data_IF_412273728044
#
_entry.id   IF_412273728044
#
_cell.length_a   1.000
_cell.length_b   1.000
_cell.length_c   1.000
_cell.angle_alpha   90.00
_cell.angle_beta   90.00
_cell.angle_gamma   90.00
#
_symmetry.space_group_name_H-M   'P 1'
#
loop_
_entity.id
_entity.type
_entity.pdbx_description
1 polymer ?
#
# COMPACT_ATOMS: atom_id res chain seq x y z
N UNK A 1 -23.31 -25.61 10.76
CA UNK A 1 -23.40 -24.43 9.90
C UNK A 1 -23.16 -24.79 8.91
N UNK A 2 -23.55 -25.23 7.08
CA UNK A 2 -23.13 -25.78 6.66
C UNK A 2 -21.83 -24.29 5.24
N UNK A 3 -20.84 -24.59 5.11
CA UNK A 3 -19.83 -23.62 5.04
C UNK A 3 -20.16 -23.12 3.22
N UNK A 4 -20.94 -22.31 3.24
CA UNK A 4 -20.76 -21.47 1.67
C UNK A 4 -19.37 -21.87 1.00
N UNK A 5 -18.65 -22.60 0.18
CA UNK A 5 -17.52 -22.80 -0.34
C UNK A 5 -17.46 -21.17 -1.39
N UNK A 6 -18.20 -21.19 -2.33
CA UNK A 6 -18.37 -19.81 -3.15
C UNK A 6 -17.83 -18.40 -2.84
N UNK A 7 -18.84 -18.41 -1.75
CA UNK A 7 -18.24 -17.18 -0.86
C UNK A 7 -17.15 -17.26 0.21
N UNK A 8 -17.12 -18.22 0.69
CA UNK A 8 -15.19 -18.29 1.11
C UNK A 8 -13.97 -18.43 0.27
N UNK A 9 -13.96 -18.69 -1.06
CA UNK A 9 -13.72 -19.06 -2.04
C UNK A 9 -13.21 -17.04 -2.63
N UNK A 10 -14.36 -16.68 -2.79
CA UNK A 10 -14.08 -15.04 -2.92
C UNK A 10 -13.97 -14.48 -1.92
N UNK A 11 -14.42 -14.74 -1.04
CA UNK A 11 -13.67 -13.94 0.57
C UNK A 11 -12.33 -14.36 0.69
N UNK A 12 -11.79 -15.38 0.11
CA UNK A 12 -10.07 -15.22 0.49
C UNK A 12 -9.50 -14.49 -0.96
N UNK A 13 -9.76 -13.94 -1.77
CA UNK A 13 -8.93 -13.95 -3.18
C UNK A 13 -7.64 -12.35 -2.57
N UNK A 14 -6.95 -12.54 -2.62
CA UNK A 14 -5.45 -12.22 -2.04
C UNK A 14 -5.26 -10.90 -2.95
N UNK A 15 -5.69 -10.70 -3.94
CA UNK A 15 -5.93 -9.73 -5.08
C UNK A 15 -6.74 -8.24 -4.54
N UNK A 16 -7.70 -8.73 -4.00
CA UNK A 16 -8.87 -7.54 -3.21
C UNK A 16 -8.61 -6.93 -2.26
N UNK A 17 -8.25 -5.96 -1.73
CA UNK A 17 -8.77 -5.05 -0.55
C UNK A 17 -10.33 -5.50 0.14
N UNK A 18 -10.46 -5.45 0.89
CA UNK A 18 -11.45 -5.02 1.62
C UNK A 18 -12.19 -3.78 1.25
N UNK A 19 -13.99 -3.36 0.58
CA UNK A 19 -14.39 -2.44 -0.12
C UNK A 19 -15.16 -2.15 1.62
N UNK A 20 -14.58 -1.10 2.20
CA UNK A 20 -15.50 -1.04 3.60
C UNK A 20 -16.62 -0.13 3.70
N UNK A 21 -16.59 0.44 2.63
CA UNK A 21 -18.63 0.79 1.96
C UNK A 21 -19.42 -0.04 2.05
N UNK A 22 -18.99 -1.46 1.34
CA UNK A 22 -19.85 -2.61 1.55
C UNK A 22 -20.01 -3.16 2.86
N UNK A 23 -21.90 -3.45 2.98
CA UNK A 23 -21.69 -4.39 4.55
C UNK A 23 -21.39 -5.50 4.45
N UNK A 24 -21.28 -6.02 3.15
CA UNK A 24 -20.44 -7.53 3.19
C UNK A 24 -19.06 -7.58 3.84
N UNK A 25 -18.27 -7.22 3.34
CA UNK A 25 -17.06 -7.05 3.12
C UNK A 25 -16.36 -6.32 4.65
N UNK A 26 -17.70 -5.66 5.36
CA UNK A 26 -17.18 -5.23 6.65
C UNK A 26 -17.34 -6.40 7.77
N UNK A 27 -17.77 -7.28 7.36
CA UNK A 27 -17.75 -8.67 8.08
C UNK A 27 -16.97 -9.86 8.29
N UNK A 28 -16.00 -9.28 7.12
CA UNK A 28 -15.01 -10.08 6.91
C UNK A 28 -13.50 -9.17 7.44
N UNK A 29 -13.62 -8.24 8.21
CA UNK A 29 -12.83 -7.30 8.62
C UNK A 29 -12.65 -7.78 9.99
N UNK A 30 -11.15 -7.78 10.31
CA UNK A 30 -10.65 -7.98 11.96
C UNK A 30 -9.60 -7.07 11.95
N UNK A 31 -9.58 -6.51 13.32
CA UNK A 31 -9.68 -5.14 14.20
C UNK A 31 -7.96 -5.26 14.33
N UNK A 32 -6.45 -5.39 14.08
CA UNK A 32 -5.25 -5.84 14.92
C UNK A 32 -4.57 -4.66 15.36
N UNK A 33 -5.77 -3.30 15.23
CA UNK A 33 -4.99 -2.28 16.48
C UNK A 33 -4.11 -2.91 17.80
N UNK A 34 -4.66 -3.71 18.09
CA UNK A 34 -3.81 -4.45 19.68
C UNK A 34 -3.01 -5.09 19.36
N UNK A 35 -2.65 -5.60 18.41
CA UNK A 35 -1.43 -6.21 18.21
C UNK A 35 -0.58 -5.69 17.54
N UNK A 36 -0.86 -4.98 16.94
CA UNK A 36 0.47 -3.85 15.66
C UNK A 36 0.43 -2.73 16.45
N UNK A 37 0.38 -2.34 17.46
CA UNK A 37 0.96 -1.30 17.98
C UNK A 37 0.24 0.43 17.65
N UNK A 38 -1.04 -0.42 18.05
CA UNK A 38 -2.44 1.09 18.15
C UNK A 38 -3.32 0.99 16.90
N UNK A 39 -3.79 2.64 17.16
CA UNK A 39 -4.90 2.58 16.43
C UNK A 39 -4.55 4.09 14.89
N UNK A 40 -3.48 3.73 14.33
CA UNK A 40 -2.60 4.24 13.42
C UNK A 40 -3.83 4.96 12.33
N UNK A 41 -5.07 4.23 12.06
CA UNK A 41 -5.92 5.13 10.97
C UNK A 41 -6.72 6.09 11.39
N UNK A 42 -7.21 6.01 12.89
CA UNK A 42 -7.94 7.00 13.41
C UNK A 42 -6.80 8.24 13.87
N UNK A 43 -5.67 8.09 14.00
CA UNK A 43 -4.59 9.16 14.24
C UNK A 43 -4.71 9.93 13.05
N UNK A 44 -4.44 9.18 11.64
CA UNK A 44 -5.00 10.11 9.82
C UNK A 44 -6.10 10.84 10.18
N UNK A 45 -7.22 10.11 10.25
CA UNK A 45 -8.50 10.33 10.56
C UNK A 45 -8.72 11.61 11.49
N UNK A 46 -8.09 11.65 12.80
CA UNK A 46 -8.13 12.79 13.86
C UNK A 46 -7.14 14.06 13.26
N UNK A 47 -6.48 13.86 12.65
CA UNK A 47 -5.70 15.05 12.03
C UNK A 47 -6.30 15.50 11.06
N UNK A 48 -6.70 15.28 10.26
CA UNK A 48 -8.03 15.64 9.20
C UNK A 48 -9.26 16.13 9.88
N UNK A 49 -9.96 15.57 10.92
CA UNK A 49 -11.30 15.81 11.15
C UNK A 49 -11.37 16.77 12.03
N UNK A 50 -10.63 16.38 13.23
CA UNK A 50 -10.20 17.55 14.67
C UNK A 50 -9.39 18.20 14.67
N UNK A 51 -7.83 17.96 14.31
CA UNK A 51 -7.14 18.52 14.28
C UNK A 51 -6.68 20.08 13.58
N UNK A 52 -6.56 19.18 12.36
CA UNK A 52 -6.81 20.54 11.50
C UNK A 52 -7.68 20.57 9.85
N UNK A 53 -8.84 20.92 10.36
CA UNK A 53 -10.09 21.14 9.61
C UNK A 53 -10.17 21.41 8.57
N UNK A 54 -9.45 22.91 8.65
CA UNK A 54 -9.99 24.61 7.47
C UNK A 54 -8.19 24.01 7.18
N UNK A 55 -7.31 23.37 7.29
CA UNK A 55 -5.84 23.85 7.05
C UNK A 55 -5.59 22.27 6.42
N UNK A 56 -4.86 22.49 5.06
CA UNK A 56 -3.93 21.71 4.16
C UNK A 56 -3.18 20.39 4.92
N UNK A 57 -3.56 19.00 4.45
CA UNK A 57 -2.48 18.54 5.98
C UNK A 57 -1.97 16.95 4.47
N UNK A 58 -0.31 17.35 4.45
CA UNK A 58 -0.08 16.16 3.79
C UNK A 58 0.39 14.83 5.02
N UNK A 59 0.13 13.93 4.74
CA UNK A 59 0.20 12.45 6.03
C UNK A 59 0.69 11.67 4.86
N UNK A 60 1.61 11.07 5.36
CA UNK A 60 2.15 9.70 5.24
C UNK A 60 1.92 8.55 5.69
N UNK A 61 1.66 7.55 4.92
CA UNK A 61 1.55 6.08 5.27
C UNK A 61 2.20 4.96 4.41
N UNK A 62 2.64 4.09 5.63
CA UNK A 62 3.83 2.95 5.11
C UNK A 62 3.44 2.02 5.65
N UNK A 63 4.08 0.60 5.08
CA UNK A 63 4.27 -0.84 5.60
C UNK A 63 4.77 -1.61 4.35
N UNK A 64 4.47 -2.99 4.50
CA UNK A 64 4.80 -4.21 3.70
C UNK A 64 3.67 -4.19 2.75
N UNK A 65 4.00 -4.29 1.56
CA UNK A 65 3.55 -4.67 0.31
C UNK A 65 2.14 -5.64 0.54
N UNK A 66 0.91 -5.75 0.81
CA UNK A 66 0.55 -6.54 0.84
C UNK A 66 0.00 -6.59 2.43
N UNK A 67 0.40 -5.93 3.47
CA UNK A 67 0.17 -6.09 5.14
C UNK A 67 -1.56 -5.27 4.91
N UNK A 68 -2.25 -5.03 3.89
CA UNK A 68 -3.40 -4.65 4.38
C UNK A 68 -3.62 -3.14 4.63
N UNK A 69 -2.64 -2.50 3.65
CA UNK A 69 -2.42 -0.81 3.84
C UNK A 69 -3.79 -0.42 2.89
N UNK A 70 -4.17 -0.96 2.33
CA UNK A 70 -5.36 -0.55 1.62
C UNK A 70 -6.48 -0.71 1.56
N UNK A 71 -7.00 -2.06 2.49
CA UNK A 71 -8.12 -2.27 3.27
C UNK A 71 -8.25 -1.36 4.70
N UNK A 72 -7.36 -0.62 5.17
CA UNK A 72 -6.39 0.50 6.04
C UNK A 72 -7.30 1.88 5.66
N UNK A 73 -6.30 2.28 4.48
CA UNK A 73 -7.12 3.65 3.18
C UNK A 73 -8.51 3.38 3.17
N UNK A 74 -8.89 2.01 2.90
CA UNK A 74 -10.99 2.26 2.32
C UNK A 74 -11.37 2.51 3.55
N UNK A 75 -11.29 2.02 4.82
CA UNK A 75 -12.10 2.39 5.65
C UNK A 75 -11.63 3.98 6.12
N UNK A 76 -10.41 4.31 6.17
CA UNK A 76 -10.24 5.82 6.36
C UNK A 76 -11.67 6.45 5.42
N UNK A 77 -11.32 6.44 4.28
CA UNK A 77 -12.01 7.08 3.35
C UNK A 77 -13.04 6.79 3.92
N UNK A 78 -14.25 5.35 4.21
CA UNK A 78 -15.33 5.48 4.57
C UNK A 78 -15.80 6.24 5.88
N UNK A 79 -14.95 6.15 6.66
CA UNK A 79 -15.27 6.60 8.07
C UNK A 79 -15.17 8.51 7.75
N UNK A 80 -13.94 8.90 6.75
CA UNK A 80 -14.26 10.22 6.40
C UNK A 80 -15.43 11.27 5.57
N UNK A 81 -15.79 10.09 4.89
CA UNK A 81 -17.21 10.40 3.90
C UNK A 81 -18.51 10.24 4.91
N UNK A 82 -18.67 9.63 6.12
CA UNK A 82 -19.34 9.39 7.15
C UNK A 82 -19.20 10.56 7.96
N UNK A 83 -18.45 11.60 7.89
CA UNK A 83 -17.52 13.10 8.68
C UNK A 83 -18.12 14.09 7.55
N UNK A 84 -18.95 13.54 6.47
CA UNK A 84 -19.06 14.69 5.19
C UNK A 84 -17.92 15.53 5.17
N UNK A 85 -16.59 14.58 4.36
CA UNK A 85 -15.59 15.20 3.46
C UNK A 85 -16.10 14.41 2.34
N UNK A 86 -15.32 14.84 1.18
CA UNK A 86 -15.75 14.81 -0.20
C UNK A 86 -14.21 13.91 -0.23
N UNK A 87 -14.32 12.56 -0.52
CA UNK A 87 -13.05 11.71 -0.33
C UNK A 87 -12.51 11.23 -1.98
N UNK A 88 -11.52 11.63 -2.80
CA UNK A 88 -10.93 11.10 -3.65
C UNK A 88 -10.14 10.15 -3.43
N UNK A 89 -10.04 8.77 -3.76
CA UNK A 89 -9.68 7.84 -3.62
C UNK A 89 -8.82 7.14 -4.59
N UNK A 90 -7.83 6.83 -5.15
CA UNK A 90 -7.11 5.81 -5.93
C UNK A 90 -6.09 5.34 -5.69
N UNK A 91 -5.98 4.25 -6.57
CA UNK A 91 -4.98 3.60 -6.66
C UNK A 91 -4.29 3.98 -7.70
N UNK A 92 -2.77 4.81 -7.82
CA UNK A 92 -1.78 5.45 -8.39
C UNK A 92 -1.35 4.08 -9.44
N UNK A 93 -0.80 2.77 -9.41
CA UNK A 93 -1.07 1.41 -10.21
C UNK A 93 -1.83 1.61 -11.17
N UNK A 94 -3.05 2.04 -11.20
CA UNK A 94 -4.27 2.21 -12.08
C UNK A 94 -4.05 3.43 -13.07
N UNK A 95 -3.44 4.22 -12.98
CA UNK A 95 -3.06 5.98 -13.37
C UNK A 95 -1.97 6.49 -13.84
N UNK A 96 -0.80 5.67 -13.50
CA UNK A 96 0.10 6.04 -13.35
C UNK A 96 1.49 5.00 -13.85
N UNK A 97 2.00 5.21 -14.77
CA UNK A 97 3.56 4.33 -15.01
C UNK A 97 4.59 3.88 -14.02
N UNK A 98 4.52 3.28 -13.09
CA UNK A 98 5.37 2.84 -12.05
C UNK A 98 7.16 2.85 -12.53
N UNK A 99 7.18 2.67 -13.82
CA UNK A 99 8.42 1.93 -14.23
C UNK A 99 8.93 3.45 -14.65
N UNK A 100 8.25 4.76 -14.94
CA UNK A 100 8.74 5.97 -15.53
C UNK A 100 7.81 6.63 -15.18
N UNK A 101 7.97 7.82 -14.20
CA UNK A 101 7.16 8.27 -13.17
C UNK A 101 8.11 9.62 -13.10
N UNK A 102 7.69 10.41 -12.48
CA UNK A 102 7.52 11.79 -12.25
C UNK A 102 6.95 12.58 -11.28
N UNK A 103 6.93 13.33 -10.96
CA UNK A 103 6.28 14.33 -9.58
C UNK A 103 5.21 14.77 -9.96
N UNK A 104 5.30 15.28 -11.43
CA UNK A 104 4.08 16.68 -12.09
C UNK A 104 3.39 15.14 -13.04
N UNK A 105 3.60 13.92 -13.27
CA UNK A 105 2.66 12.91 -13.34
C UNK A 105 1.61 12.83 -12.18
N UNK A 106 2.15 12.36 -10.74
CA UNK A 106 1.66 12.22 -9.49
C UNK A 106 0.37 13.38 -9.23
N UNK A 107 0.96 14.66 -9.64
CA UNK A 107 0.03 16.04 -9.32
C UNK A 107 -1.05 16.00 -10.25
N UNK A 108 -0.79 15.70 -11.74
CA UNK A 108 -1.83 15.55 -12.59
C UNK A 108 -2.86 14.39 -12.32
N UNK A 109 -2.18 12.95 -11.87
CA UNK A 109 -3.24 11.83 -12.17
C UNK A 109 -4.01 12.86 -10.74
N UNK A 110 -4.26 13.25 -9.57
CA UNK A 110 -4.57 14.04 -8.21
C UNK A 110 -5.13 14.95 -9.13
N UNK A 111 -5.15 15.94 -9.91
CA UNK A 111 -5.35 16.64 -10.52
C UNK A 111 -7.26 15.86 -11.40
N UNK A 112 -6.62 15.21 -11.90
CA UNK A 112 -7.21 14.73 -13.01
C UNK A 112 -8.21 13.71 -11.99
N UNK A 113 -7.83 13.00 -11.27
CA UNK A 113 -8.88 12.02 -10.72
C UNK A 113 -9.84 13.36 -9.66
N UNK A 114 -9.45 14.07 -8.91
CA UNK A 114 -10.62 15.25 -8.33
C UNK A 114 -11.46 15.96 -9.09
N UNK A 115 -10.92 16.49 -10.66
CA UNK A 115 -12.23 16.75 -11.42
C UNK A 115 -12.95 15.73 -11.90
N UNK A 116 -13.05 14.26 -12.44
CA UNK A 116 -13.84 13.31 -12.75
C UNK A 116 -14.33 13.11 -11.84
N UNK A 117 -14.02 13.11 -9.68
CA UNK A 117 -14.51 12.87 -8.82
C UNK A 117 -15.68 13.94 -8.37
N UNK A 118 -15.22 15.00 -8.88
CA UNK A 118 -16.03 16.51 -8.58
C UNK A 118 -17.53 16.89 -9.43
N UNK A 119 -16.87 16.21 -11.04
CA UNK A 119 -17.90 16.28 -12.10
C UNK A 119 -19.19 15.29 -11.86
N UNK A 120 -18.85 14.09 -11.61
CA UNK A 120 -19.39 13.15 -10.74
C UNK A 120 -20.49 13.73 -9.81
N UNK A 121 -20.78 15.03 -9.08
CA UNK A 121 -21.52 15.33 -8.34
C UNK A 121 -21.85 16.81 -8.68
N UNK A 122 -21.78 17.07 -10.28
CA UNK A 122 -22.00 18.19 -10.78
C UNK A 122 -21.67 19.66 -10.58
N UNK A 123 -19.89 19.79 -9.45
CA UNK A 123 -19.02 20.36 -9.35
C UNK A 123 -17.95 20.45 -11.08
N UNK A 124 -18.81 21.28 -12.05
CA UNK A 124 -17.38 21.74 -13.01
C UNK A 124 -16.52 22.76 -13.25
N UNK A 125 -15.21 22.26 -12.37
CA UNK A 125 -14.22 23.44 -13.04
C UNK A 125 -13.79 23.39 -14.07
N UNK A 126 -13.30 24.77 -14.61
CA UNK A 126 -12.72 24.56 -16.00
C UNK A 126 -11.55 25.62 -15.95
N UNK A 127 -10.52 25.21 -15.33
CA UNK A 127 -8.95 25.49 -14.93
C UNK A 127 -8.49 26.12 -16.06
N UNK A 128 -8.44 27.66 -16.37
CA UNK A 128 -7.96 28.03 -17.52
C UNK A 128 -6.85 27.88 -18.33
N UNK A 129 -5.65 27.62 -17.30
CA UNK A 129 -4.03 26.99 -17.03
C UNK A 129 -4.07 25.91 -18.10
N UNK A 130 -5.02 24.58 -17.53
CA UNK A 130 -4.96 23.45 -17.91
C UNK A 130 -5.27 23.44 -19.26
N UNK A 131 -6.42 24.23 -19.49
CA UNK A 131 -6.92 24.56 -20.89
C UNK A 131 -5.95 24.88 -22.17
N UNK A 132 -5.03 25.55 -21.69
CA UNK A 132 -4.06 26.29 -22.69
C UNK A 132 -2.70 25.42 -22.84
N UNK A 133 -2.35 24.74 -21.43
CA UNK A 133 -1.54 23.93 -21.06
C UNK A 133 -1.48 22.64 -22.49
N UNK A 134 -2.55 22.08 -22.11
CA UNK A 134 -3.46 21.03 -22.88
C UNK A 134 -3.02 21.37 -24.58
N UNK A 135 -3.57 22.05 -24.67
CA UNK A 135 -3.69 22.90 -26.20
C UNK A 135 -1.46 23.00 -26.69
N UNK A 136 -1.26 23.34 -25.81
CA UNK A 136 0.55 23.46 -26.13
C UNK A 136 1.01 22.29 -26.59
N UNK A 137 0.60 20.98 -25.67
CA UNK A 137 0.74 19.82 -25.73
C UNK A 137 0.44 19.12 -27.11
N UNK A 138 -0.15 19.01 -27.09
CA UNK A 138 -1.23 18.94 -28.35
C UNK A 138 -0.13 19.52 -29.53
N UNK A 139 -0.35 20.45 -30.01
CA UNK A 139 0.99 21.12 -30.68
C UNK A 139 2.12 20.52 -30.77
N UNK A 140 2.67 20.66 -29.45
CA UNK A 140 4.31 20.01 -29.35
C UNK A 140 4.17 18.44 -29.31
N UNK A 141 3.40 17.53 -29.27
CA UNK A 141 3.51 16.63 -29.55
C UNK A 141 3.20 16.12 -31.25
N UNK A 142 2.94 16.92 -32.23
CA UNK A 142 2.36 17.10 -33.32
C UNK A 142 1.47 15.83 -33.84
N UNK A 143 0.50 16.33 -33.00
CA UNK A 143 -1.17 15.00 -33.25
C UNK A 143 -1.88 16.25 -33.85
N UNK A 144 -2.06 15.41 -34.60
CA UNK A 144 -3.43 16.27 -35.69
C UNK A 144 -4.87 16.39 -34.76
N UNK A 145 -5.10 17.57 -34.89
CA UNK A 145 -6.09 18.70 -33.86
C UNK A 145 -7.44 17.91 -33.86
N UNK A 146 -8.02 17.17 -35.09
CA UNK A 146 -9.31 16.42 -34.94
C UNK A 146 -9.40 15.11 -34.15
N UNK A 147 -8.56 14.91 -32.87
CA UNK A 147 -9.54 14.18 -31.61
C UNK A 147 -9.17 14.53 -30.99
N UNK A 148 -8.95 16.04 -30.81
CA UNK A 148 -8.41 16.46 -29.63
C UNK A 148 -9.22 17.52 -29.30
N UNK A 149 -10.83 17.75 -29.39
CA UNK A 149 -11.96 18.28 -28.97
C UNK A 149 -11.29 18.28 -27.42
N UNK A 150 -10.80 19.17 -26.36
CA UNK A 150 -11.01 18.94 -25.29
C UNK A 150 -12.10 19.89 -24.82
N UNK A 151 -12.75 19.33 -24.62
CA UNK A 151 -14.27 19.96 -24.52
C UNK A 151 -14.22 21.09 -23.05
N UNK A 152 -12.93 21.42 -22.38
CA UNK A 152 -12.30 22.54 -21.30
C UNK A 152 -12.22 21.37 -20.14
N UNK A 153 -13.25 20.30 -20.05
CA UNK A 153 -12.88 19.21 -19.15
C UNK A 153 -11.43 18.78 -18.53
N UNK A 154 -11.38 18.64 -17.19
CA UNK A 154 -9.59 18.61 -16.89
C UNK A 154 -9.50 16.91 -16.79
N UNK A 155 -10.44 16.47 -16.53
CA UNK A 155 -10.51 14.66 -16.54
C UNK A 155 -10.07 14.45 -17.62
N UNK A 156 -10.68 14.89 -18.79
CA UNK A 156 -10.76 14.18 -20.51
C UNK A 156 -9.19 14.58 -20.66
N UNK A 157 -8.91 15.98 -20.24
CA UNK A 157 -7.79 16.68 -20.90
C UNK A 157 -6.36 15.28 -20.29
N UNK A 158 -6.32 14.94 -19.39
CA UNK A 158 -5.61 14.52 -18.48
C UNK A 158 -5.94 13.09 -18.88
N UNK A 159 -6.93 12.47 -19.42
CA UNK A 159 -7.35 11.43 -19.56
C UNK A 159 -6.59 10.63 -21.25
N UNK A 160 -6.73 11.70 -22.18
CA UNK A 160 -6.37 11.91 -23.50
C UNK A 160 -5.06 11.44 -23.55
N UNK A 161 -4.15 12.55 -22.92
CA UNK A 161 -3.26 12.37 -22.44
C UNK A 161 -2.31 11.29 -22.39
N UNK A 162 -2.82 10.91 -21.18
CA UNK A 162 -2.54 9.89 -20.75
C UNK A 162 -2.03 7.98 -21.52
N UNK A 163 -3.33 8.11 -22.32
CA UNK A 163 -3.74 7.24 -23.23
C UNK A 163 -2.89 7.80 -24.09
N UNK A 164 -2.43 8.67 -24.75
CA UNK A 164 -1.83 8.64 -26.31
C UNK A 164 -0.21 8.26 -25.84
N UNK A 165 0.06 8.95 -24.46
CA UNK A 165 1.47 8.29 -23.93
C UNK A 165 2.25 7.04 -23.42
N UNK A 166 0.95 6.51 -22.76
CA UNK A 166 1.01 5.11 -22.90
C UNK A 166 1.78 4.19 -23.38
N UNK A 167 1.28 4.50 -24.98
CA UNK A 167 2.18 3.17 -25.79
C UNK A 167 3.30 3.89 -25.97
N UNK A 168 3.91 5.11 -25.80
CA UNK A 168 4.99 5.18 -26.51
C UNK A 168 5.53 5.71 -25.35
N UNK A 169 6.97 5.11 -24.77
CA UNK A 169 8.12 5.60 -24.18
C UNK A 169 8.72 6.75 -24.80
N UNK A 170 8.89 6.77 -25.98
CA UNK A 170 9.49 8.20 -26.63
C UNK A 170 8.57 9.79 -26.29
N UNK A 171 7.32 9.25 -26.41
CA UNK A 171 6.67 10.22 -26.36
C UNK A 171 6.45 10.33 -24.85
N UNK A 172 6.71 9.60 -23.57
CA UNK A 172 6.10 9.56 -22.73
C UNK A 172 7.37 10.87 -21.79
N UNK A 173 8.96 10.53 -22.51
CA UNK A 173 9.88 11.01 -21.91
C UNK A 173 9.67 12.50 -23.04
N UNK A 174 9.75 12.83 -23.72
CA UNK A 174 9.02 14.00 -24.15
C UNK A 174 8.26 15.01 -24.01
N UNK A 175 7.01 14.27 -23.46
CA UNK A 175 6.06 15.05 -22.66
C UNK A 175 6.74 15.62 -21.63
N UNK A 176 7.50 14.34 -20.68
CA UNK A 176 8.44 14.75 -19.31
C UNK A 176 9.56 16.12 -19.01
N UNK A 177 10.56 15.88 -19.92
CA UNK A 177 11.09 17.03 -20.60
C UNK A 177 10.43 18.65 -20.49
N UNK A 178 9.08 18.45 -21.20
CA UNK A 178 8.52 19.42 -21.52
C UNK A 178 7.73 20.31 -20.44
N UNK A 179 7.15 19.09 -19.44
CA UNK A 179 6.30 19.15 -18.04
C UNK A 179 7.23 20.16 -16.86
N UNK A 180 8.55 19.10 -17.02
CA UNK A 180 9.50 19.66 -15.70
C UNK A 180 9.74 21.18 -15.87
N UNK A 181 10.28 21.72 -16.75
CA UNK A 181 10.30 23.37 -16.40
C UNK A 181 8.97 24.05 -15.84
N UNK A 182 8.05 23.37 -15.62
CA UNK A 182 6.97 23.75 -15.65
C UNK A 182 6.05 23.51 -14.13
N UNK A 183 6.98 22.76 -13.76
CA UNK A 183 6.38 22.00 -12.35
C UNK A 183 5.97 22.95 -11.09
N UNK A 184 6.01 24.07 -10.92
CA UNK A 184 5.39 25.04 -9.96
C UNK A 184 4.47 25.69 -10.63
N UNK A 185 4.58 26.17 -11.68
CA UNK A 185 3.29 26.68 -12.49
C UNK A 185 2.25 25.71 -12.55
N UNK A 186 2.21 24.33 -12.73
CA UNK A 186 1.52 23.18 -12.59
C UNK A 186 0.88 23.11 -11.60
N UNK A 187 1.53 23.32 -10.44
CA UNK A 187 1.25 22.75 -9.17
C UNK A 187 0.58 24.50 -8.56
N UNK A 188 0.88 25.04 -8.88
CA UNK A 188 0.20 26.88 -8.40
C UNK A 188 -1.32 26.65 -9.12
N UNK A 189 -1.23 26.31 -10.99
CA UNK A 189 -2.44 26.00 -10.96
C UNK A 189 -3.60 25.24 -10.69
N UNK A 190 -2.49 23.82 -10.40
CA UNK A 190 -3.67 23.17 -9.56
C UNK A 190 -4.17 23.51 -8.09
N UNK A 191 -3.46 23.94 -7.52
CA UNK A 191 -4.42 24.66 -6.08
C UNK A 191 -5.25 25.88 -6.13
N UNK A 192 -4.81 26.72 -7.41
CA UNK A 192 -5.62 28.09 -7.10
C UNK A 192 -7.04 27.94 -7.66
N UNK A 193 -7.08 27.15 -8.97
CA UNK A 193 -8.27 27.17 -10.14
C UNK A 193 -8.89 25.35 -9.65
N UNK A 194 -8.17 24.61 -8.83
CA UNK A 194 -8.83 22.85 -8.93
C UNK A 194 -8.92 23.36 -7.23
N UNK A 195 -8.13 22.99 -6.61
CA UNK A 195 -8.29 22.65 -4.87
C UNK A 195 -8.87 23.59 -4.64
N UNK A 196 -8.38 24.78 -4.34
CA UNK A 196 -9.35 26.07 -3.35
C UNK A 196 -10.77 26.20 -4.37
N UNK A 197 -10.79 26.25 -4.80
CA UNK A 197 -12.16 25.80 -5.59
C UNK A 197 -13.69 24.91 -5.56
N UNK A 198 -12.40 24.18 -5.28
CA UNK A 198 -13.58 22.53 -4.98
C UNK A 198 -13.38 22.71 -3.76
N UNK A 199 -12.65 22.96 -2.69
CA UNK A 199 -13.02 23.32 -1.24
C UNK A 199 -14.27 24.16 -1.62
N UNK A 200 -14.05 25.23 -1.92
CA UNK A 200 -15.41 26.43 -1.77
C UNK A 200 -16.84 25.53 -2.25
N UNK A 201 -16.89 25.23 -3.10
CA UNK A 201 -18.13 24.71 -3.61
C UNK A 201 -18.19 23.41 -3.25
N UNK A 202 -17.36 22.81 -2.25
CA UNK A 202 -17.96 21.47 -1.70
C UNK A 202 -18.47 21.88 -0.14
N UNK A 203 -17.94 22.99 0.60
CA UNK A 203 -18.24 23.37 1.55
C UNK A 203 -19.46 24.40 1.25
N UNK A 204 -20.14 24.73 0.05
CA UNK A 204 -21.24 25.51 -0.38
C UNK A 204 -22.59 24.22 -0.26
N UNK A 205 -22.01 22.83 -0.86
CA UNK A 205 -22.83 21.60 -0.38
C UNK A 205 -22.98 21.52 0.59
N UNK A 206 -22.32 21.38 1.30
CA UNK A 206 -22.62 21.24 2.94
C UNK A 206 -21.00 20.37 3.80
N UNK A 207 -20.82 19.77 2.59
CA UNK A 207 -19.25 18.78 2.95
C UNK A 207 -18.22 19.98 3.43
N UNK A 208 -17.48 19.15 4.69
CA UNK A 208 -16.53 19.63 5.68
C UNK A 208 -15.04 20.16 4.28
N UNK A 209 -14.73 19.47 3.55
CA UNK A 209 -13.73 19.57 2.46
C UNK A 209 -13.24 18.45 1.77
N UNK A 210 -12.06 19.06 1.03
CA UNK A 210 -11.35 17.60 -0.05
C UNK A 210 -10.51 17.14 0.73
N UNK A 211 -10.51 15.44 0.48
CA UNK A 211 -9.34 14.81 1.05
C UNK A 211 -8.96 13.88 -0.13
N UNK A 212 -7.67 13.78 -0.41
CA UNK A 212 -7.12 12.93 -1.71
C UNK A 212 -6.45 11.86 -0.67
N UNK A 213 -6.86 10.58 -1.42
CA UNK A 213 -6.13 9.39 -0.76
C UNK A 213 -5.43 8.75 -1.99
N UNK A 214 -4.02 8.87 -1.84
CA UNK A 214 -3.21 8.25 -3.34
C UNK A 214 -2.78 6.53 -2.52
N UNK A 215 -2.91 5.66 -2.98
CA UNK A 215 -2.49 4.32 -2.38
C UNK A 215 -2.23 3.84 -3.44
N UNK A 216 -1.15 2.62 -3.31
CA UNK A 216 -0.18 1.58 -4.17
C UNK A 216 1.37 2.86 -4.82
N UNK A 217 1.13 3.80 -4.11
CA UNK A 217 2.05 4.54 -4.22
C UNK A 217 3.81 4.15 -3.62
N UNK A 218 3.82 3.15 -3.10
CA UNK A 218 5.05 2.79 -2.63
C UNK A 218 5.22 1.32 -3.33
N UNK A 219 5.04 1.34 -4.63
CA UNK A 219 4.97 0.58 -5.46
C UNK A 219 6.01 0.50 -7.17
N UNK A 220 6.37 2.15 -7.11
CA UNK A 220 7.33 2.42 -7.58
C UNK A 220 8.06 1.83 -7.84
N UNK A 221 9.28 2.07 -9.21
CA UNK A 221 10.09 0.40 -9.38
C UNK A 221 11.40 1.20 -8.78
N UNK A 222 11.89 0.46 -8.17
CA UNK A 222 13.38 0.41 -6.82
C UNK A 222 14.42 0.22 -8.37
N UNK A 223 14.80 1.34 -9.02
CA UNK A 223 15.65 1.64 -9.96
C UNK A 223 16.62 2.76 -9.78
N UNK A 224 18.28 2.59 -9.87
CA UNK A 224 19.14 3.73 -9.69
C UNK A 224 18.71 4.46 -11.22
N UNK A 225 18.63 5.70 -10.47
CA UNK A 225 18.83 6.95 -11.78
C UNK A 225 19.70 7.32 -12.48
N UNK A 226 20.75 8.38 -13.05
CA UNK A 226 21.82 8.25 -13.45
C UNK A 226 22.18 9.76 -12.31
N UNK A 227 21.52 10.12 -11.25
CA UNK A 227 22.52 10.78 -10.27
C UNK A 227 22.35 10.19 -9.44
N UNK A 228 22.56 8.87 -9.14
CA UNK A 228 22.86 7.95 -8.17
C UNK A 228 21.93 7.97 -7.20
N UNK A 229 20.74 8.48 -7.34
CA UNK A 229 19.63 8.27 -5.79
C UNK A 229 18.64 6.88 -6.78
N UNK A 230 18.12 6.06 -5.80
CA UNK A 230 16.67 5.86 -6.64
C UNK A 230 15.60 6.58 -6.68
N UNK A 231 14.66 5.73 -7.99
CA UNK A 231 13.17 6.52 -7.97
C UNK A 231 12.45 6.93 -6.80
N UNK A 232 12.26 6.15 -6.36
CA UNK A 232 11.43 6.38 -4.91
C UNK A 232 12.10 7.60 -3.71
N UNK A 233 13.53 7.70 -4.11
CA UNK A 233 14.20 8.91 -3.31
C UNK A 233 14.27 10.06 -3.68
N UNK A 234 14.09 9.79 -5.48
CA UNK A 234 13.79 10.95 -5.89
C UNK A 234 12.55 11.91 -5.99
N UNK A 235 11.46 10.94 -6.21
CA UNK A 235 10.05 11.15 -5.85
C UNK A 235 9.66 11.80 -4.67
N UNK A 236 10.02 11.54 -3.55
CA UNK A 236 9.53 11.11 -1.81
C UNK A 236 10.15 12.44 -1.46
N UNK A 237 11.50 12.23 -1.86
CA UNK A 237 12.91 13.18 -0.74
C UNK A 237 13.15 14.26 -1.53
N UNK A 238 13.69 13.90 -2.80
CA UNK A 238 14.38 14.97 -3.67
C UNK A 238 13.30 15.69 -3.91
N UNK A 239 12.15 15.52 -5.11
CA UNK A 239 10.82 16.22 -5.42
C UNK A 239 9.91 15.85 -4.29
N UNK A 240 10.10 16.00 -2.96
CA UNK A 240 9.04 15.89 -2.06
C UNK A 240 8.21 17.22 -1.28
N UNK A 241 9.05 18.25 -1.88
CA UNK A 241 8.05 19.31 -1.56
C UNK A 241 6.82 19.76 -2.91
N UNK A 242 7.13 19.59 -3.93
CA UNK A 242 6.34 19.63 -4.21
C UNK A 242 4.66 18.85 -4.28
N UNK A 243 5.07 17.69 -4.28
CA UNK A 243 3.68 16.63 -3.45
C UNK A 243 2.60 17.50 -2.29
N UNK A 244 4.05 17.87 -1.58
CA UNK A 244 3.40 17.91 0.15
C UNK A 244 2.91 19.86 0.24
N UNK A 245 3.06 20.33 -0.91
CA UNK A 245 2.50 21.83 -1.40
C UNK A 245 0.48 21.70 -2.09
N UNK A 246 0.48 20.85 -2.14
CA UNK A 246 -1.18 20.83 -2.35
C UNK A 246 -1.72 21.33 -1.33
N UNK A 247 -3.06 22.33 -1.55
CA UNK A 247 -3.84 22.85 -1.10
C UNK A 247 -5.21 22.41 -0.19
N UNK A 248 -5.19 20.92 0.02
CA UNK A 248 -6.23 20.04 0.09
C UNK A 248 -5.32 19.07 1.50
N UNK A 249 -6.67 18.00 2.01
CA UNK A 249 -6.03 17.10 2.81
C UNK A 249 -5.31 16.02 2.12
N UNK A 250 -4.28 15.52 2.09
CA UNK A 250 -3.75 14.08 0.92
C UNK A 250 -3.18 13.56 2.17
N UNK A 251 -3.23 12.10 1.57
CA UNK A 251 -3.02 11.15 2.55
C UNK A 251 -2.26 10.19 1.13
N UNK A 252 -0.46 9.68 1.34
CA UNK A 252 -0.08 9.01 0.40
C UNK A 252 0.42 8.02 1.09
N UNK A 253 0.68 6.82 0.09
CA UNK A 253 1.25 5.88 0.10
C UNK A 253 2.81 5.92 -0.12
N UNK A 254 4.08 5.82 0.41
CA UNK A 254 5.25 5.38 0.40
C UNK A 254 6.08 4.29 0.21
N UNK A 255 7.24 3.80 0.11
CA UNK A 255 7.95 2.76 0.35
C UNK A 255 8.73 2.70 1.11
N UNK A 256 8.14 1.54 2.10
CA UNK A 256 8.29 0.98 3.36
C UNK A 256 10.10 1.14 3.75
N UNK A 257 11.14 1.46 3.00
CA UNK A 257 12.46 1.04 2.85
C UNK A 257 12.70 2.99 3.21
N UNK A 258 12.29 3.85 2.89
CA UNK A 258 12.71 5.08 2.77
C UNK A 258 12.45 5.38 3.75
N UNK A 259 11.53 4.89 5.02
CA UNK A 259 12.03 5.12 6.96
C UNK A 259 13.10 4.45 7.42
N UNK A 260 13.91 3.70 6.58
CA UNK A 260 15.46 2.74 7.06
C UNK A 260 16.33 4.09 6.38
N UNK A 261 16.31 5.00 5.41
CA UNK A 261 17.33 5.16 4.23
C UNK A 261 17.89 6.54 5.16
N UNK A 262 19.09 6.40 4.95
CA UNK A 262 19.69 7.76 5.55
C UNK A 262 18.90 8.90 5.27
N UNK A 263 18.54 9.08 4.44
CA UNK A 263 17.82 10.28 4.10
C UNK A 263 15.96 10.31 4.67
N UNK A 264 15.66 9.62 6.16
CA UNK A 264 14.41 9.47 6.38
C UNK A 264 13.78 10.89 7.04
N UNK A 265 15.06 11.87 7.27
CA UNK A 265 15.14 13.02 8.24
C UNK A 265 14.35 14.09 7.47
N UNK A 266 15.17 14.21 5.61
CA UNK A 266 14.82 14.96 5.00
C UNK A 266 13.21 14.62 4.45
N UNK A 267 13.31 13.21 4.36
CA UNK A 267 11.84 12.81 3.82
C UNK A 267 10.83 13.46 4.36
N UNK A 268 11.09 13.30 6.32
CA UNK A 268 9.88 13.62 7.36
C UNK A 268 9.91 15.09 6.89
N UNK A 269 10.73 15.93 6.85
CA UNK A 269 11.01 17.54 6.43
C UNK A 269 10.29 18.14 5.39
N UNK A 270 10.95 17.34 4.32
CA UNK A 270 10.06 18.09 2.90
C UNK A 270 8.81 17.65 2.69
N UNK A 271 8.83 16.41 2.18
CA UNK A 271 7.44 15.76 2.35
C UNK A 271 6.81 16.02 3.59
N UNK A 272 6.95 14.58 4.61
CA UNK A 272 6.13 14.81 5.94
C UNK A 272 5.92 16.08 6.90
N UNK A 273 6.54 17.19 6.08
CA UNK A 273 6.28 18.30 6.92
C UNK A 273 6.86 18.73 8.32
N UNK A 274 7.80 17.93 9.13
CA UNK A 274 8.01 17.76 10.24
C UNK A 274 7.61 16.35 11.05
N UNK A 275 6.67 15.78 10.44
CA UNK A 275 6.14 14.57 11.05
C UNK A 275 6.86 13.47 10.58
N UNK A 276 7.34 12.51 10.98
CA UNK A 276 7.55 10.99 10.34
C UNK A 276 6.07 10.10 9.66
N UNK A 277 6.83 9.26 9.00
CA UNK A 277 5.43 8.23 8.01
C UNK A 277 5.03 7.67 9.34
N UNK A 278 3.69 7.22 8.97
CA UNK A 278 2.68 6.52 9.93
C UNK A 278 2.74 5.42 9.38
N UNK A 279 3.37 4.48 9.87
CA UNK A 279 4.03 2.91 9.41
C UNK A 279 2.99 2.27 10.27
N UNK A 280 2.04 1.21 9.15
CA UNK A 280 1.66 0.04 9.44
C UNK A 280 2.38 -1.08 9.47
N UNK A 281 2.56 -2.03 10.95
CA UNK A 281 3.18 -3.03 11.05
C UNK A 281 3.23 -4.45 10.42
N UNK A 282 3.96 -5.15 10.75
CA UNK A 282 3.08 -6.83 9.95
C UNK A 282 2.63 -7.34 11.92
N UNK A 283 1.85 -8.56 11.37
CA UNK A 283 0.79 -8.90 12.96
C UNK A 283 2.04 -9.59 13.81
N UNK A 284 2.15 -9.59 14.74
CA UNK A 284 3.11 -10.00 15.65
C UNK A 284 2.18 -11.50 15.47
N UNK A 285 3.13 -12.40 15.35
CA UNK A 285 2.79 -13.61 15.68
C UNK A 285 3.77 -14.79 16.72
N UNK A 286 4.72 -14.02 16.53
CA UNK A 286 6.17 -14.37 17.01
C UNK A 286 6.53 -13.44 17.88
N UNK A 287 7.22 -13.05 18.76
CA UNK A 287 7.73 -12.48 19.60
C UNK A 287 8.94 -11.84 18.66
N UNK A 288 10.23 -11.33 19.32
CA UNK A 288 11.27 -11.08 18.88
C UNK A 288 12.39 -11.96 19.53
N UNK A 289 12.06 -12.91 20.32
CA UNK A 289 12.62 -13.73 21.43
C UNK A 289 12.31 -15.16 20.20
N UNK A 290 11.41 -14.93 19.18
CA UNK A 290 10.82 -16.49 18.62
C UNK A 290 9.85 -16.80 18.94
N UNK A 291 9.50 -17.06 20.55
CA UNK A 291 8.01 -17.98 21.00
C UNK A 291 6.64 -17.27 20.05
N UNK A 292 6.18 -17.74 20.30
CA UNK A 292 4.45 -17.84 19.67
C UNK A 292 4.06 -16.43 20.20
N UNK A 293 3.31 -15.74 19.67
CA UNK A 293 2.71 -14.66 20.17
C UNK A 293 1.18 -14.42 19.93
N UNK A 294 0.50 -15.50 20.86
CA UNK A 294 -0.78 -15.95 20.88
C UNK A 294 -1.85 -15.20 21.13
N UNK A 295 -1.73 -13.70 21.72
CA UNK A 295 -3.37 -12.55 20.99
C UNK A 295 -2.80 -12.32 19.39
N UNK A 296 -1.60 -11.97 18.44
CA UNK A 296 -1.61 -12.15 17.26
C UNK A 296 -2.27 -13.26 16.81
N UNK A 297 -1.96 -14.46 16.83
CA UNK A 297 -2.13 -16.12 16.53
C UNK A 297 -3.49 -16.08 16.47
N UNK A 298 -4.23 -15.26 17.66
CA UNK A 298 -5.93 -15.52 17.84
C UNK A 298 -6.33 -14.92 16.73
N UNK A 299 -6.36 -13.65 16.72
CA UNK A 299 -7.06 -12.82 15.54
C UNK A 299 -6.27 -13.05 13.98
N UNK A 300 -5.26 -13.89 13.87
CA UNK A 300 -4.97 -14.37 12.54
C UNK A 300 -6.14 -15.51 12.29
N UNK A 301 -6.07 -16.63 13.20
CA UNK A 301 -7.45 -17.28 12.91
C UNK A 301 -8.63 -16.46 13.18
N UNK A 302 -9.47 -15.85 13.30
CA UNK A 302 -10.11 -14.78 13.54
C UNK A 302 -11.07 -14.59 12.13
N UNK A 303 -9.63 -14.04 11.19
CA UNK A 303 -9.77 -13.49 10.17
C UNK A 303 -9.61 -14.86 9.08
N UNK A 304 -9.04 -15.38 8.68
CA UNK A 304 -9.52 -17.49 8.40
C UNK A 304 -10.84 -17.50 8.40
N UNK A 305 -11.57 -17.41 9.88
CA UNK A 305 -12.68 -18.07 10.05
C UNK A 305 -13.90 -16.92 9.68
N UNK A 306 -13.95 -15.70 9.73
CA UNK A 306 -14.53 -14.91 9.42
C UNK A 306 -14.66 -14.59 7.66
N UNK A 307 -13.98 -15.17 7.21
CA UNK A 307 -14.33 -15.01 5.71
C UNK A 307 -15.03 -16.44 5.52
N UNK A 308 -14.50 -17.68 6.30
CA UNK A 308 -15.84 -18.62 5.84
C UNK A 308 -16.85 -18.74 6.40
N UNK A 309 -16.88 -17.81 7.98
CA UNK A 309 -18.22 -17.56 8.69
C UNK A 309 -18.62 -16.19 9.17
N UNK A 310 -18.47 -15.41 7.94
CA UNK A 310 -18.61 -14.13 8.42
C UNK A 310 -20.31 -13.88 9.16
N UNK A 311 -21.03 -14.82 9.12
CA UNK A 311 -22.60 -14.22 9.88
C UNK A 311 -22.44 -14.54 11.25
N UNK A 312 -21.38 -15.51 11.65
CA UNK A 312 -21.44 -16.44 12.88
C UNK A 312 -20.37 -15.12 13.68
N UNK A 313 -20.81 -15.27 15.18
CA UNK A 313 -19.82 -14.08 16.46
C UNK A 313 -18.32 -15.25 16.61
N UNK A 314 -17.63 -14.02 16.88
CA UNK A 314 -15.93 -14.73 16.48
C UNK A 314 -15.71 -14.97 18.01
N UNK A 315 -16.69 -15.41 19.06
CA UNK A 315 -16.34 -16.56 20.21
C UNK A 315 -16.98 -17.87 19.60
N UNK A 316 -18.11 -18.27 18.91
CA UNK A 316 -18.61 -19.18 18.42
C UNK A 316 -17.53 -19.83 16.94
N UNK A 317 -16.89 -18.95 16.05
CA UNK A 317 -16.34 -19.10 14.93
C UNK A 317 -15.02 -20.12 15.04
N UNK A 318 -14.46 -20.48 16.81
CA UNK A 318 -13.60 -20.88 16.79
C UNK A 318 -13.87 -22.89 17.07
N UNK A 319 -15.50 -22.60 17.70
CA UNK A 319 -15.67 -23.71 17.44
C UNK A 319 -16.26 -24.54 15.77
N UNK A 320 -15.93 -23.60 15.02
CA UNK A 320 -16.65 -23.72 13.39
C UNK A 320 -14.47 -24.69 12.64
N UNK A 321 -13.65 -24.40 13.60
CA UNK A 321 -12.41 -25.00 12.74
C UNK A 321 -12.59 -25.90 12.16
N UNK A 322 -12.94 -27.34 12.80
CA UNK A 322 -12.94 -28.18 11.84
C UNK A 322 -14.09 -28.56 10.55
N UNK A 323 -14.82 -27.36 10.77
CA UNK A 323 -15.77 -27.17 9.13
C UNK A 323 -14.44 -26.84 7.77
N UNK A 324 -13.33 -26.06 8.33
CA UNK A 324 -12.12 -25.75 7.50
C UNK A 324 -11.08 -26.66 7.65
N UNK A 325 -10.49 -26.99 8.76
CA UNK A 325 -9.51 -27.24 8.78
C UNK A 325 -9.42 -29.11 9.55
N UNK A 326 -8.57 -29.77 9.55
CA UNK A 326 -8.65 -30.73 9.90
C UNK A 326 -8.61 -30.86 11.79
N UNK A 327 -7.85 -29.75 11.94
CA UNK A 327 -7.50 -29.58 13.20
C UNK A 327 -6.73 -27.79 13.57
N UNK A 328 -7.14 -27.78 14.56
CA UNK A 328 -6.59 -26.32 14.80
C UNK A 328 -5.14 -26.05 14.88
N UNK A 329 -4.64 -26.88 14.85
CA UNK A 329 -3.06 -27.38 14.54
C UNK A 329 -2.52 -27.22 12.92
N UNK A 330 -3.41 -27.36 12.45
CA UNK A 330 -3.46 -26.94 10.99
C UNK A 330 -3.38 -25.75 10.21
N UNK A 331 -4.52 -25.05 11.09
CA UNK A 331 -5.22 -23.50 10.65
C UNK A 331 -3.82 -23.08 11.13
N UNK A 332 -3.12 -23.36 12.49
CA UNK A 332 -1.64 -22.05 13.49
C UNK A 332 -0.93 -22.50 12.27
N UNK A 333 -0.69 -23.92 11.71
CA UNK A 333 0.69 -23.67 11.14
C UNK A 333 0.68 -22.72 9.80
N UNK A 334 -0.61 -22.84 9.01
CA UNK A 334 -0.89 -21.76 8.17
C UNK A 334 -0.64 -20.81 8.58
N UNK A 335 -1.07 -20.34 9.87
CA UNK A 335 -1.03 -18.68 10.34
C UNK A 335 0.71 -18.26 10.51
N UNK A 336 1.16 -19.75 11.50
CA UNK A 336 2.64 -19.08 11.64
C UNK A 336 3.67 -18.86 10.29
N UNK A 337 3.38 -19.76 9.04
CA UNK A 337 4.21 -19.57 8.10
C UNK A 337 4.11 -18.62 7.55
N UNK A 338 2.93 -17.71 7.57
CA UNK A 338 2.65 -16.46 7.01
C UNK A 338 3.24 -15.24 7.15
N UNK A 339 4.01 -15.06 8.48
CA UNK A 339 4.54 -14.66 9.27
C UNK A 339 3.49 -13.03 10.02
N UNK A 340 2.41 -13.08 9.71
CA UNK A 340 1.16 -12.41 9.79
C UNK A 340 1.24 -11.80 8.27
N UNK A 341 1.24 -11.70 7.78
CA UNK A 341 1.23 -10.79 6.04
C UNK A 341 0.21 -11.76 6.09
N UNK A 342 -0.83 -10.69 5.82
CA UNK A 342 -2.12 -10.60 5.51
C UNK A 342 -2.34 -11.37 3.78
N UNK A 343 -1.68 -10.68 3.01
CA UNK A 343 -1.57 -11.14 1.60
C UNK A 343 -0.94 -12.45 1.98
N UNK A 344 0.06 -13.25 2.24
CA UNK A 344 0.41 -14.45 2.27
C UNK A 344 -0.58 -15.60 3.05
N UNK A 345 -1.07 -15.18 4.13
CA UNK A 345 -1.71 -15.96 4.61
C UNK A 345 -3.37 -16.03 3.46
N UNK A 346 -3.95 -15.08 3.05
CA UNK A 346 -4.77 -15.61 2.39
C UNK A 346 -4.50 -16.53 1.12
N UNK A 347 -3.12 -15.95 0.62
CA UNK A 347 -2.16 -16.46 -0.50
C UNK A 347 -2.34 -18.15 -0.85
N UNK A 348 -2.00 -18.16 0.19
CA UNK A 348 -2.05 -20.23 0.95
C UNK A 348 -3.01 -20.74 1.26
N UNK A 349 -4.13 -19.69 2.00
CA UNK A 349 -5.62 -20.27 1.80
C UNK A 349 -6.22 -20.50 0.52
N UNK A 350 -5.92 -19.46 -0.40
CA UNK A 350 -6.48 -19.42 -1.35
C UNK A 350 -6.25 -20.35 -2.46
N UNK A 351 -4.93 -21.03 -2.25
CA UNK A 351 -4.78 -22.05 -3.17
C UNK A 351 -4.78 -23.19 -2.36
N UNK A 352 -5.05 -23.87 -1.11
CA UNK A 352 -5.73 -24.93 -0.43
C UNK A 352 -7.05 -25.14 -1.05
N UNK A 353 -8.13 -23.69 -1.22
CA UNK A 353 -8.90 -24.16 -2.35
C UNK A 353 -9.17 -24.46 -3.10
N UNK A 354 -7.70 -23.90 -3.91
CA UNK A 354 -7.71 -24.69 -5.38
C UNK A 354 -7.80 -25.95 -5.79
N UNK A 355 -6.73 -26.45 -4.62
CA UNK A 355 -6.35 -27.92 -4.46
C UNK A 355 -7.59 -28.81 -4.06
N UNK A 356 -8.21 -28.26 -3.43
CA UNK A 356 -9.59 -29.37 -2.55
C UNK A 356 -10.47 -28.53 -1.85
N UNK A 357 -11.82 -29.10 -1.73
CA UNK A 357 -12.60 -28.69 -0.53
C UNK A 357 -12.17 -28.92 0.99
N UNK A 358 -12.96 -28.14 1.70
CA UNK A 358 -12.56 -28.24 2.92
C UNK A 358 -13.00 -29.27 4.11
N UNK A 359 -12.72 -29.73 5.05
CA UNK A 359 -11.76 -29.66 5.57
C UNK A 359 -9.90 -30.47 4.97
N UNK A 360 -9.05 -28.95 5.53
CA UNK A 360 -8.23 -28.98 4.84
C UNK A 360 -7.31 -29.65 5.65
N UNK A 361 -6.73 -31.10 5.74
CA UNK A 361 -5.48 -31.38 6.21
C UNK A 361 -4.31 -31.01 6.57
N UNK A 362 -3.36 -31.55 6.99
CA UNK A 362 -1.95 -31.49 7.30
C UNK A 362 -1.26 -31.38 5.91
N UNK A 363 -1.20 -32.52 5.05
CA UNK A 363 -0.29 -32.80 4.04
C UNK A 363 -0.80 -31.88 3.04
N UNK A 364 -1.79 -31.49 2.67
CA UNK A 364 -2.11 -30.83 1.81
C UNK A 364 -1.74 -29.58 2.71
N UNK A 365 -1.64 -28.87 3.27
CA UNK A 365 -1.22 -27.69 4.06
C UNK A 365 0.12 -27.43 3.42
N UNK A 366 0.97 -28.64 4.09
CA UNK A 366 2.47 -28.28 3.93
C UNK A 366 3.11 -28.54 2.32
N UNK A 367 1.88 -29.36 1.34
CA UNK A 367 1.92 -29.28 -0.17
C UNK A 367 2.64 -28.08 -0.71
N UNK A 368 1.32 -27.25 -0.31
CA UNK A 368 0.98 -25.38 -0.60
C UNK A 368 2.34 -24.70 -0.13
N UNK A 369 2.77 -24.87 1.40
CA UNK A 369 3.26 -24.38 2.22
C UNK A 369 4.83 -24.54 1.27
N UNK A 370 4.82 -25.77 0.63
CA UNK A 370 6.58 -26.33 0.27
C UNK A 370 6.54 -25.04 -0.80
N UNK A 371 5.28 -25.71 -1.99
CA UNK A 371 5.20 -24.90 -3.42
C UNK A 371 5.34 -23.49 -3.86
N UNK A 372 4.77 -22.71 -2.19
CA UNK A 372 4.70 -20.85 -1.48
C UNK A 372 6.30 -20.45 -1.41
N UNK A 373 7.02 -21.47 -1.20
CA UNK A 373 8.47 -21.40 -0.29
C UNK A 373 9.28 -21.62 -1.28
N UNK A 374 9.25 -22.86 -2.68
CA UNK A 374 9.93 -22.63 -3.73
C UNK A 374 9.99 -21.80 -4.29
N UNK A 375 8.89 -20.96 -4.73
CA UNK A 375 8.63 -20.21 -5.42
C UNK A 375 9.22 -18.42 -5.30
N UNK A 376 9.37 -18.49 -3.92
CA UNK A 376 10.06 -17.79 -3.43
C UNK A 376 11.53 -17.44 -2.55
N UNK A 377 11.70 -18.57 -2.81
CA UNK A 377 13.35 -18.64 -2.42
C UNK A 377 14.05 -19.28 -3.55
N UNK A 378 13.86 -19.62 -4.79
CA UNK A 378 14.67 -19.82 -5.85
C UNK A 378 15.17 -18.79 -6.93
N UNK A 379 14.61 -17.39 -6.67
CA UNK A 379 15.10 -16.34 -7.06
C UNK A 379 16.35 -15.40 -6.38
N UNK A 380 16.28 -16.23 -5.29
CA UNK A 380 17.24 -15.66 -4.01
C UNK A 380 18.58 -15.79 -4.45
N UNK A 381 19.76 -14.97 -4.50
CA UNK A 381 20.83 -15.12 -4.94
C UNK A 381 21.82 -14.95 -3.86
N UNK A 382 22.67 -15.24 -3.75
CA UNK A 382 24.05 -15.75 -3.00
C UNK A 382 23.80 -14.05 -2.19
N UNK A 383 24.07 -12.95 -2.39
CA UNK A 383 24.68 -11.80 -1.98
C UNK A 383 23.06 -11.32 -1.02
N UNK A 384 21.60 -11.38 -1.22
CA UNK A 384 20.52 -11.58 -0.66
C UNK A 384 20.59 -12.33 -0.09
N UNK A 385 21.11 -13.52 0.13
CA UNK A 385 21.20 -14.94 1.34
C UNK A 385 21.84 -13.88 2.27
N UNK A 386 22.94 -13.32 2.14
CA UNK A 386 23.90 -13.18 3.02
C UNK A 386 23.86 -11.60 3.42
N UNK A 387 22.89 -11.00 3.14
CA UNK A 387 21.76 -10.02 3.63
C UNK A 387 20.72 -10.34 4.38
N UNK A 388 20.49 -11.47 3.76
CA UNK A 388 18.98 -11.93 4.99
C UNK A 388 19.77 -12.52 6.20
N UNK A 389 20.68 -12.98 6.23
CA UNK A 389 21.44 -13.26 7.22
C UNK A 389 21.87 -12.51 8.47
N UNK A 390 22.35 -11.32 7.86
CA UNK A 390 22.85 -10.56 8.55
C UNK A 390 21.66 -9.22 9.36
N UNK A 391 19.90 -9.57 8.47
CA UNK A 391 19.54 -8.91 8.98
C UNK A 391 18.55 -9.60 10.69
N UNK A 392 18.95 -11.09 10.07
CA UNK A 392 18.30 -11.84 11.49
C UNK A 392 19.49 -11.86 12.45
N UNK A 393 20.59 -11.58 12.47
CA UNK A 393 21.34 -11.50 13.47
C UNK A 393 21.35 -10.16 14.06
N UNK A 394 21.48 -8.94 13.38
CA UNK A 394 21.21 -7.96 13.63
C UNK A 394 19.96 -7.36 14.45
N UNK A 395 18.38 -8.18 13.71
CA UNK A 395 17.15 -7.57 13.71
C UNK A 395 17.09 -6.53 13.23
N UNK A 396 17.46 -5.74 12.49
CA UNK A 396 17.62 -4.71 12.01
C UNK A 396 17.96 -4.49 10.15
N UNK A 397 17.21 -3.34 9.84
CA UNK A 397 17.38 -3.24 8.53
C UNK A 397 18.11 -1.68 7.92
N UNK A 398 19.05 -1.94 7.13
CA UNK A 398 19.97 -0.30 6.90
C UNK A 398 18.86 0.12 5.56
N UNK A 399 19.69 1.53 5.09
CA UNK A 399 19.31 2.44 4.38
C UNK A 399 19.69 2.23 3.23
N UNK A 400 20.81 1.26 2.86
CA UNK A 400 20.71 0.43 1.54
C UNK A 400 20.10 0.38 0.39
N UNK A 401 20.21 0.25 -0.74
CA UNK A 401 19.25 0.03 -1.82
C UNK A 401 19.03 -1.55 -1.71
N UNK A 402 20.10 -1.93 -1.39
CA UNK A 402 19.90 -3.60 -1.77
C UNK A 402 18.76 -4.17 -0.58
N UNK A 403 18.74 -3.21 0.90
CA UNK A 403 17.59 -3.74 1.71
C UNK A 403 16.32 -3.46 1.15
N UNK A 404 16.09 -2.43 0.32
CA UNK A 404 14.85 -2.23 -0.05
C UNK A 404 14.55 -3.20 -0.80
N UNK A 405 15.41 -3.55 -1.70
CA UNK A 405 15.32 -5.14 -2.48
C UNK A 405 14.44 -6.48 -1.28
N UNK A 406 15.02 -6.32 -0.14
CA UNK A 406 14.65 -7.55 0.82
C UNK A 406 13.52 -7.01 1.39
N UNK A 407 12.68 -5.73 1.33
CA UNK A 407 11.45 -5.82 1.84
C UNK A 407 9.98 -5.46 0.77
N UNK A 408 10.80 -5.12 -0.15
CA UNK A 408 10.03 -5.56 -1.41
C UNK A 408 9.50 -6.43 -1.89
N UNK A 409 10.68 -7.21 -1.71
CA UNK A 409 10.43 -9.25 -2.22
C UNK A 409 10.21 -9.88 -1.29
N UNK A 410 9.31 -9.09 0.13
CA UNK A 410 8.96 -9.95 1.00
C UNK A 410 10.10 -10.83 1.89
N UNK A 411 11.33 -10.90 1.77
CA UNK A 411 12.09 -11.65 2.43
C UNK A 411 12.20 -11.24 3.78
N UNK A 412 12.21 -10.60 4.44
CA UNK A 412 12.34 -9.98 5.43
C UNK A 412 10.70 -9.47 5.71
N UNK A 413 10.50 -9.30 7.29
CA UNK A 413 9.03 -8.36 7.75
C UNK A 413 9.55 -7.72 8.74
N UNK A 414 8.90 -6.75 8.76
CA UNK A 414 9.25 -5.64 9.81
C UNK A 414 8.02 -5.49 10.76
N UNK A 415 8.15 -5.57 12.11
CA UNK A 415 7.26 -6.05 13.15
C UNK A 415 7.32 -4.69 14.10
N UNK A 416 6.83 -4.59 14.96
CA UNK A 416 6.98 -3.62 16.27
C UNK A 416 6.58 -4.10 17.48
N UNK A 417 7.28 -3.89 18.63
CA UNK A 417 7.24 -4.23 20.04
C UNK A 417 7.68 -2.84 20.91
N UNK A 418 7.67 -2.70 22.20
CA UNK A 418 7.55 -1.97 23.46
C UNK A 418 9.33 -1.60 22.88
N UNK A 419 10.00 -1.93 22.05
CA UNK A 419 11.41 -2.11 22.10
C UNK A 419 11.49 -1.31 20.80
N UNK A 420 10.88 -1.11 20.25
CA UNK A 420 10.65 -0.54 18.92
C UNK A 420 10.04 -1.57 17.56
N UNK A 421 11.06 -0.93 16.51
CA UNK A 421 10.87 -2.03 15.52
C UNK A 421 11.97 -3.02 14.98
N UNK A 422 11.59 -4.33 14.68
CA UNK A 422 12.77 -5.01 14.52
C UNK A 422 12.09 -5.90 13.28
N UNK A 423 13.26 -6.79 12.91
CA UNK A 423 13.10 -7.86 11.67
C UNK A 423 13.44 -8.89 11.91
N UNK A 424 12.85 -9.21 11.14
CA UNK A 424 13.02 -11.44 11.04
C UNK A 424 12.36 -11.83 9.80
N UNK A 425 13.16 -12.53 8.96
CA UNK A 425 13.22 -13.67 8.40
C UNK A 425 11.94 -14.03 8.03
N UNK A 426 11.18 -14.14 6.46
CA UNK A 426 9.84 -13.99 5.96
C UNK A 426 9.68 -16.37 6.62
N UNK A 427 8.87 -16.56 7.48
CA UNK A 427 9.61 -18.05 7.81
C UNK A 427 8.83 -18.93 7.14
N UNK A 428 8.26 -19.11 5.71
CA UNK A 428 8.96 -19.62 4.48
C UNK A 428 10.53 -19.74 4.11
N UNK A 429 11.24 -19.13 3.92
CA UNK A 429 12.54 -19.19 3.85
C UNK A 429 13.32 -19.44 4.76
N UNK A 430 12.70 -19.35 6.25
CA UNK A 430 13.44 -20.15 7.58
C UNK A 430 13.04 -21.60 7.13
N UNK A 431 12.57 -22.20 6.29
CA UNK A 431 12.62 -23.56 6.58
C UNK A 431 13.39 -24.33 5.32
N UNK A 432 13.62 -22.94 4.65
CA UNK A 432 14.89 -23.75 3.12
C UNK A 432 16.19 -24.64 4.08
N UNK A 433 16.77 -25.55 3.11
CA UNK A 433 17.79 -25.89 3.68
C UNK A 433 18.98 -25.15 3.70
N UNK A 434 19.48 -24.17 3.36
CA UNK A 434 20.07 -23.07 3.30
C UNK A 434 20.07 -22.70 4.31
N UNK A 435 18.62 -21.74 4.88
CA UNK A 435 18.68 -21.12 6.18
C UNK A 435 18.75 -22.14 7.73
N UNK A 436 18.61 -23.13 7.21
CA UNK A 436 18.71 -24.71 8.45
C UNK A 436 20.15 -24.68 8.61
N UNK A 437 20.96 -25.01 7.51
CA UNK A 437 22.47 -24.68 8.00
C UNK A 437 23.39 -23.82 7.68
N UNK A 438 22.65 -22.58 7.61
CA UNK A 438 23.21 -21.94 8.14
C UNK A 438 23.04 -21.39 9.45
N UNK A 439 21.78 -21.50 10.03
CA UNK A 439 21.68 -21.25 11.84
C UNK A 439 22.21 -22.69 12.60
N UNK A 440 22.43 -23.77 11.83
CA UNK A 440 23.36 -25.15 12.63
C UNK A 440 24.84 -24.47 12.82
N UNK A 441 25.42 -24.35 11.74
CA UNK A 441 26.62 -23.69 11.71
C UNK A 441 26.92 -22.46 12.68
N UNK A 442 26.03 -21.57 12.63
CA UNK A 442 26.40 -20.27 13.71
C UNK A 442 26.23 -21.10 15.06
N UNK A 443 24.95 -21.36 15.61
CA UNK A 443 24.61 -22.32 16.54
C UNK A 443 26.39 -23.47 17.35
N UNK A 444 27.10 -23.83 16.11
CA UNK A 444 28.03 -24.57 16.97
C UNK A 444 29.12 -23.42 17.23
N UNK A 445 29.41 -22.46 16.07
CA UNK A 445 30.67 -21.26 16.48
C UNK A 445 30.13 -20.16 17.92
N UNK A 446 28.95 -20.52 18.20
CA UNK A 446 28.73 -19.86 19.67
C UNK A 446 28.61 -20.74 20.74
N UNK A 447 29.04 -22.08 20.67
CA UNK A 447 28.96 -23.13 22.04
C UNK A 447 30.68 -23.57 21.81
N UNK A 448 31.08 -23.42 20.88
CA UNK A 448 33.13 -23.53 20.65
C UNK A 448 33.20 -22.02 20.88
#
# INVERSE_FOLDING_TARGET
MLLDLERFYQACNPSKPLMMGNAVDRQYYIDFASVRGGKIIEALQRTITRISPDTPTCQLFTGHIGCGKSTELLRLKAELEQQKFHVVYFESTQVLDVVDLDVTDIMLAIAGKVSESLEAIKIRLKPSYFVKLFGEIVNFLNTPLGDLELQGELSVGIAKITAKTKESPNLRRRLRDYLEPRTENILQSINQELLERANQELKQQGKKGLVVIVDNLDRVDIRPLPSGRSLPEHLFIDRGEQLRKLNCHVVYTIPLALTFSNDSVHLQQRLGGGVAPKVLPMIPIRRRTGEIYNPGLALMRQMVLARAFPNVHAIDRLELITEVFDSQETLDRLCLISGGHVRDLLGLLYDCLREQDPPFDRDLVEMVIQRHRDFRANPIDMHEWDLIFKVVQEQKVRGDIEYHTLLRSLFVFEYRDKDGAWFAVNPVLAETQKFKSWLENTQQQKVS
#
